data_IF_797739958535
#
_entry.id   IF_797739958535
#
_cell.length_a   1.000
_cell.length_b   1.000
_cell.length_c   1.000
_cell.angle_alpha   90.00
_cell.angle_beta   90.00
_cell.angle_gamma   90.00
#
_symmetry.space_group_name_H-M   'P 1'
#
loop_
_entity.id
_entity.type
_entity.pdbx_description
1 polymer ?
#
# COMPACT_ATOMS: atom_id res chain seq x y z
N UNK A 1 18.83 -21.66 -15.10
CA UNK A 1 20.39 -20.83 -14.57
C UNK A 1 19.39 -19.86 -13.72
N UNK A 2 19.01 -20.37 -12.30
CA UNK A 2 18.41 -19.19 -11.43
C UNK A 2 18.80 -18.22 -10.96
N UNK A 3 18.92 -16.87 -11.48
CA UNK A 3 19.25 -15.86 -11.28
C UNK A 3 18.62 -15.51 -9.67
N UNK A 4 19.98 -14.92 -8.63
CA UNK A 4 19.94 -14.67 -7.79
C UNK A 4 18.97 -13.93 -7.42
N UNK A 5 17.85 -14.12 -6.94
CA UNK A 5 16.82 -13.40 -6.17
C UNK A 5 16.91 -11.80 -5.84
N UNK A 6 18.13 -11.34 -5.53
CA UNK A 6 18.71 -10.34 -5.24
C UNK A 6 19.20 -9.03 -6.12
N UNK A 7 19.63 -10.02 -7.69
CA UNK A 7 20.06 -9.43 -8.82
C UNK A 7 18.71 -9.44 -9.68
N UNK A 8 17.78 -7.93 -9.91
CA UNK A 8 17.24 -7.67 -10.93
C UNK A 8 17.80 -6.65 -11.70
N UNK A 9 18.03 -7.99 -13.62
CA UNK A 9 18.78 -7.39 -14.65
C UNK A 9 17.86 -5.72 -14.61
N UNK A 10 18.72 -4.39 -14.96
CA UNK A 10 18.41 -3.54 -15.08
C UNK A 10 17.76 -3.11 -16.88
N UNK A 11 16.64 -2.82 -17.33
CA UNK A 11 16.14 -2.34 -18.29
C UNK A 11 16.54 -1.36 -18.95
N UNK A 12 16.76 0.15 -18.26
CA UNK A 12 16.81 1.03 -18.93
C UNK A 12 18.25 1.52 -17.79
N UNK A 13 18.85 2.67 -18.19
CA UNK A 13 20.17 3.70 -17.52
C UNK A 13 19.45 5.04 -17.68
N UNK A 14 18.91 5.66 -16.40
CA UNK A 14 18.72 7.07 -16.56
C UNK A 14 19.78 7.57 -15.47
N UNK A 15 20.96 7.99 -16.28
CA UNK A 15 22.29 8.37 -15.71
C UNK A 15 22.93 7.16 -14.53
N UNK A 16 22.92 7.72 -13.39
CA UNK A 16 23.25 6.98 -12.25
C UNK A 16 22.12 5.70 -11.76
N UNK A 17 20.72 5.94 -12.21
CA UNK A 17 19.34 5.38 -12.00
C UNK A 17 19.06 3.87 -12.97
N UNK A 18 19.46 2.69 -12.01
CA UNK A 18 19.12 1.68 -12.66
C UNK A 18 17.67 1.20 -12.72
N UNK A 19 16.39 1.36 -14.17
CA UNK A 19 15.25 1.25 -13.61
C UNK A 19 15.22 -0.32 -14.05
N UNK A 20 14.95 -0.96 -13.31
CA UNK A 20 14.02 -2.48 -13.35
C UNK A 20 12.87 -2.74 -13.89
N UNK A 21 12.39 -3.98 -14.10
CA UNK A 21 11.59 -4.33 -14.70
C UNK A 21 10.34 -4.11 -13.46
N UNK A 22 10.49 -4.21 -12.14
CA UNK A 22 9.47 -4.22 -10.73
C UNK A 22 9.38 -2.61 -10.40
N UNK A 23 10.19 -2.17 -11.04
CA UNK A 23 10.25 -0.12 -10.71
C UNK A 23 9.18 0.29 -11.85
N UNK A 24 9.35 -0.29 -12.93
CA UNK A 24 8.43 -0.03 -13.65
C UNK A 24 6.95 -0.34 -13.55
N UNK A 25 7.06 -1.80 -13.54
CA UNK A 25 5.72 -2.45 -12.44
C UNK A 25 5.03 -1.34 -12.18
N UNK A 26 5.86 -1.15 -11.17
CA UNK A 26 4.99 -0.18 -9.08
C UNK A 26 4.61 1.21 -10.23
N UNK A 27 5.68 1.88 -10.71
CA UNK A 27 4.68 2.99 -11.57
C UNK A 27 3.69 2.71 -12.36
N UNK A 28 3.88 2.16 -13.23
CA UNK A 28 2.47 1.38 -14.04
C UNK A 28 0.77 1.27 -12.91
N UNK A 29 1.48 0.34 -12.14
CA UNK A 29 -0.06 0.56 -10.92
C UNK A 29 -0.03 1.83 -10.22
N UNK A 30 0.98 2.22 -9.73
CA UNK A 30 0.80 3.90 -9.24
C UNK A 30 -0.05 5.16 -9.97
N UNK A 31 0.47 4.63 -11.49
CA UNK A 31 -0.59 5.41 -12.53
C UNK A 31 -1.67 5.10 -12.57
N UNK A 32 -2.17 3.49 -12.38
CA UNK A 32 -3.16 3.06 -12.84
C UNK A 32 -4.04 3.59 -11.21
N UNK A 33 -3.73 2.87 -10.46
CA UNK A 33 -4.37 3.51 -9.13
C UNK A 33 -4.69 5.05 -8.83
N UNK A 34 -3.92 6.20 -8.92
CA UNK A 34 -4.15 7.28 -8.95
C UNK A 34 -5.16 7.80 -9.95
N UNK A 35 -5.35 7.28 -11.28
CA UNK A 35 -5.80 7.99 -12.39
C UNK A 35 -7.71 7.20 -11.99
N UNK A 36 -7.45 5.86 -11.89
CA UNK A 36 -8.83 5.11 -11.37
C UNK A 36 -9.44 6.11 -9.98
N UNK A 37 -8.75 6.71 -9.11
CA UNK A 37 -9.17 6.93 -7.72
C UNK A 37 -9.97 8.05 -8.18
N UNK A 38 -8.90 9.11 -9.19
CA UNK A 38 -9.47 10.27 -9.12
C UNK A 38 -10.58 10.59 -10.10
N UNK A 39 -10.81 9.78 -11.36
CA UNK A 39 -11.96 9.42 -11.94
C UNK A 39 -12.86 8.58 -11.00
N UNK A 40 -12.92 8.04 -10.55
CA UNK A 40 -14.00 7.40 -9.22
C UNK A 40 -14.71 8.63 -8.57
N UNK A 41 -13.89 9.42 -8.13
CA UNK A 41 -13.98 10.31 -6.76
C UNK A 41 -14.65 11.62 -7.94
N UNK A 42 -14.27 11.90 -8.89
CA UNK A 42 -15.08 13.02 -9.49
C UNK A 42 -16.36 13.61 -9.67
N UNK A 43 -17.52 12.38 -9.44
CA UNK A 43 -18.62 12.93 -9.46
C UNK A 43 -19.60 11.76 -8.57
N UNK A 44 -19.02 12.32 -7.13
CA UNK A 44 -19.51 11.74 -6.04
C UNK A 44 -21.16 12.45 -5.75
N UNK A 45 -22.09 11.55 -5.38
CA UNK A 45 -23.44 12.32 -5.84
C UNK A 45 -23.87 11.69 -3.99
N UNK A 46 -25.37 12.21 -3.66
CA UNK A 46 -25.93 11.92 -2.23
C UNK A 46 -26.45 10.41 -2.42
N UNK A 47 -27.39 10.67 -3.33
CA UNK A 47 -27.88 9.36 -3.71
C UNK A 47 -26.47 8.26 -4.47
N UNK A 48 -25.99 7.66 -4.04
CA UNK A 48 -24.83 7.32 -4.69
C UNK A 48 -25.24 6.06 -5.99
N UNK A 49 -24.69 6.35 -7.10
CA UNK A 49 -25.20 5.30 -8.14
C UNK A 49 -24.23 3.87 -8.11
N UNK A 50 -24.55 2.63 -8.84
CA UNK A 50 -23.94 1.49 -8.66
C UNK A 50 -22.27 1.92 -8.41
N UNK A 51 -21.55 1.91 -9.04
CA UNK A 51 -20.07 2.28 -8.89
C UNK A 51 -19.55 2.82 -7.51
N UNK A 52 -20.26 3.82 -6.95
CA UNK A 52 -20.19 4.76 -6.20
C UNK A 52 -20.57 3.93 -5.10
N UNK A 53 -20.96 3.21 -5.09
CA UNK A 53 -21.60 1.85 -4.20
C UNK A 53 -20.70 0.77 -3.67
N UNK A 54 -20.01 0.72 -4.69
CA UNK A 54 -18.75 -0.70 -5.05
C UNK A 54 -17.71 0.13 -4.25
N UNK A 55 -17.66 1.15 -4.45
CA UNK A 55 -16.63 2.15 -4.12
C UNK A 55 -16.49 2.51 -2.27
N UNK A 56 -18.09 2.94 -1.81
CA UNK A 56 -17.85 3.00 -0.30
C UNK A 56 -18.18 1.54 0.40
N UNK A 57 -18.26 0.14 -0.08
CA UNK A 57 -18.15 -0.81 0.65
C UNK A 57 -16.78 -0.90 0.53
N UNK A 58 -15.73 -1.00 -0.44
CA UNK A 58 -14.43 -1.41 -0.14
C UNK A 58 -14.24 -0.21 0.50
N UNK A 59 -14.46 1.18 0.68
CA UNK A 59 -14.16 1.76 1.88
C UNK A 59 -14.54 1.60 3.27
N UNK A 60 -15.93 1.08 3.31
CA UNK A 60 -15.83 0.81 4.43
C UNK A 60 -15.46 -0.59 5.19
N UNK A 61 -15.23 -1.63 4.50
CA UNK A 61 -14.72 -2.66 4.55
C UNK A 61 -13.26 -2.21 5.21
N UNK A 62 -12.53 -1.49 4.59
CA UNK A 62 -10.91 -1.11 4.88
C UNK A 62 -11.25 -0.38 6.42
N UNK A 63 -12.36 0.53 6.53
CA UNK A 63 -12.56 1.27 8.11
C UNK A 63 -12.78 0.01 9.10
N UNK A 64 -13.83 -0.72 8.44
CA UNK A 64 -14.46 -1.63 9.85
C UNK A 64 -12.92 -2.46 9.85
N UNK A 65 -12.13 -3.03 9.15
CA UNK A 65 -10.91 -3.70 9.61
C UNK A 65 -10.01 -2.83 10.40
N UNK A 66 -10.01 -1.84 10.02
CA UNK A 66 -9.15 -0.94 10.89
C UNK A 66 -9.57 -0.54 12.33
N UNK A 67 -10.63 -0.30 12.62
CA UNK A 67 -11.77 -0.32 13.72
C UNK A 67 -11.77 -1.64 14.58
N UNK A 68 -11.55 -2.81 13.80
CA UNK A 68 -11.86 -4.08 14.77
C UNK A 68 -10.61 -4.30 15.28
N UNK A 69 -9.15 -3.41 14.48
CA UNK A 69 -7.36 -4.26 14.72
C UNK A 69 -7.38 -3.05 15.62
N UNK A 70 -7.42 -2.09 15.28
CA UNK A 70 -7.25 -0.81 15.96
C UNK A 70 -7.95 -0.20 17.08
N UNK A 71 -8.84 -0.61 17.17
CA UNK A 71 -9.97 -0.21 18.64
C UNK A 71 -10.33 1.12 18.63
N UNK A 72 -10.01 2.04 17.52
CA UNK A 72 -9.52 3.52 17.15
C UNK A 72 -10.32 4.04 15.74
N UNK A 73 -10.69 5.42 15.81
CA UNK A 73 -10.74 5.80 14.94
C UNK A 73 -10.30 6.26 13.79
N UNK A 74 -10.77 4.89 12.08
CA UNK A 74 -10.42 4.53 10.89
C UNK A 74 -9.48 6.18 10.38
N UNK A 75 -10.02 6.70 10.36
CA UNK A 75 -9.38 8.60 9.82
C UNK A 75 -8.30 8.75 9.46
N UNK A 76 -7.80 8.47 10.83
CA UNK A 76 -6.01 8.32 11.21
C UNK A 76 -5.27 7.19 10.25
N UNK A 77 -5.58 6.38 10.10
CA UNK A 77 -4.63 5.44 9.47
C UNK A 77 -5.52 4.85 8.18
N UNK A 78 -6.26 5.26 7.58
CA UNK A 78 -7.31 5.15 6.50
C UNK A 78 -6.37 5.39 5.33
N UNK A 79 -5.76 6.56 5.60
CA UNK A 79 -5.05 7.08 3.95
C UNK A 79 -3.98 5.50 4.37
N UNK A 80 -3.06 5.39 4.77
CA UNK A 80 -2.10 4.24 4.53
C UNK A 80 -2.43 3.29 4.37
N UNK A 81 -3.25 2.44 5.48
CA UNK A 81 -3.97 1.54 5.14
C UNK A 81 -4.83 1.05 3.75
N UNK A 82 -5.20 2.38 3.54
CA UNK A 82 -6.33 1.48 1.94
C UNK A 82 -5.28 2.36 0.92
N UNK A 83 -4.50 2.87 0.82
CA UNK A 83 -3.63 3.10 -0.02
C UNK A 83 -2.53 1.49 -0.65
N UNK A 84 -2.11 1.15 0.58
CA UNK A 84 -1.15 0.08 0.79
C UNK A 84 -2.22 -1.45 0.42
N UNK A 85 -3.58 -1.44 0.87
CA UNK A 85 -4.15 -2.26 0.19
C UNK A 85 -4.64 -2.19 -1.01
N UNK A 86 -4.84 -1.13 -2.06
CA UNK A 86 -5.21 -1.08 -2.46
C UNK A 86 -3.72 -1.41 -3.68
N UNK A 87 -2.67 -0.45 -3.44
CA UNK A 87 -1.94 -0.93 -4.00
C UNK A 87 -1.46 -2.61 -3.99
N UNK A 88 -1.29 -3.54 -3.29
CA UNK A 88 -0.84 -4.71 -2.94
C UNK A 88 -1.97 -5.29 -3.72
N UNK A 89 -3.75 -5.10 -3.51
CA UNK A 89 -4.74 -6.09 -4.36
C UNK A 89 -4.44 -6.14 -5.58
N UNK A 90 -3.79 -4.84 -6.59
CA UNK A 90 -3.78 -4.72 -8.03
C UNK A 90 -2.74 -4.73 -8.39
N UNK A 91 -1.55 -4.72 -7.34
CA UNK A 91 0.43 -5.77 -7.58
C UNK A 91 -0.32 -7.28 -7.46
N UNK A 92 -1.11 -8.12 -6.63
CA UNK A 92 -1.46 -9.10 -7.11
C UNK A 92 -2.02 -9.87 -8.01
N UNK A 93 -3.10 -8.88 -8.50
CA UNK A 93 -3.73 -8.65 -9.89
C UNK A 93 -3.22 -8.41 -11.12
N UNK A 94 -2.22 -7.98 -11.09
CA UNK A 94 -1.72 -7.86 -12.27
C UNK A 94 -0.69 -9.15 -12.78
N UNK A 95 -0.41 -10.37 -11.99
CA UNK A 95 0.05 -11.72 -12.13
C UNK A 95 -1.25 -12.43 -13.05
N UNK A 96 -2.27 -11.87 -13.10
CA UNK A 96 -3.57 -12.18 -14.25
C UNK A 96 -3.00 -12.15 -15.60
N UNK A 97 -2.50 -11.23 -15.73
CA UNK A 97 -2.11 -10.50 -17.03
C UNK A 97 -0.93 -11.32 -17.27
N UNK A 98 -1.44 -11.59 -18.97
CA UNK A 98 -0.52 -12.62 -19.72
C UNK A 98 1.05 -12.03 -19.70
N UNK A 99 2.28 -12.23 -19.23
CA UNK A 99 3.66 -11.58 -19.62
C UNK A 99 4.27 -10.50 -18.80
N UNK A 100 3.03 -10.30 -17.60
CA UNK A 100 3.74 -9.17 -16.77
C UNK A 100 4.04 -10.57 -15.30
N UNK A 101 4.94 -9.89 -15.05
CA UNK A 101 5.36 -10.01 -13.13
C UNK A 101 4.71 -8.86 -12.51
N UNK A 102 4.55 -9.41 -11.64
CA UNK A 102 3.64 -8.59 -10.10
C UNK A 102 5.21 -8.06 -9.58
N UNK A 103 4.85 -6.70 -9.48
CA UNK A 103 6.33 -6.19 -8.75
C UNK A 103 6.37 -6.95 -7.44
N UNK A 104 5.28 -7.58 -6.00
CA UNK A 104 5.54 -8.01 -5.10
C UNK A 104 5.63 -10.10 -4.96
N UNK A 105 6.50 -10.27 -6.59
CA UNK A 105 7.62 -11.12 -6.75
C UNK A 105 8.95 -10.98 -6.36
N UNK A 106 9.41 -9.61 -6.33
CA UNK A 106 10.25 -9.18 -6.33
C UNK A 106 10.48 -9.55 -4.28
N UNK A 107 11.57 -9.64 -4.18
CA UNK A 107 11.94 -9.37 -2.47
C UNK A 107 12.13 -7.76 -1.75
N UNK A 108 12.69 -7.03 -3.10
CA UNK A 108 12.81 -5.79 -3.01
C UNK A 108 11.40 -4.63 -2.72
N UNK A 109 10.69 -5.00 -3.35
CA UNK A 109 9.11 -4.62 -3.10
C UNK A 109 8.83 -4.98 -2.08
N UNK A 110 8.76 -5.99 -1.51
CA UNK A 110 7.90 -6.31 -0.35
C UNK A 110 8.54 -5.78 0.85
N UNK A 111 9.78 -6.03 0.69
CA UNK A 111 10.96 -5.41 1.79
C UNK A 111 11.10 -3.69 1.82
N UNK A 112 10.40 -3.20 1.06
CA UNK A 112 10.41 -1.48 1.13
C UNK A 112 8.94 -1.58 1.36
N UNK A 113 8.07 -2.14 0.95
CA UNK A 113 6.31 -1.96 1.63
C UNK A 113 6.58 -2.03 3.22
N UNK A 114 7.36 -3.30 3.77
CA UNK A 114 7.58 -3.60 5.23
C UNK A 114 8.00 -2.56 6.01
N UNK A 115 9.14 -2.15 5.38
CA UNK A 115 9.59 -0.87 5.83
C UNK A 115 8.91 0.42 6.13
N UNK A 116 8.05 0.50 5.06
CA UNK A 116 7.08 1.69 5.29
C UNK A 116 5.99 1.66 6.82
N UNK A 117 5.86 0.22 6.70
CA UNK A 117 4.63 0.06 7.29
C UNK A 117 5.26 0.10 8.66
N UNK A 118 6.45 -0.57 8.32
CA UNK A 118 7.33 -0.68 10.26
C UNK A 118 7.60 0.99 10.68
N UNK A 119 8.37 2.02 9.53
CA UNK A 119 8.26 3.38 10.35
C UNK A 119 6.97 3.89 10.18
N UNK A 120 5.98 3.79 9.54
CA UNK A 120 4.74 4.40 9.90
C UNK A 120 3.87 4.04 11.47
N UNK A 121 4.20 2.35 11.85
CA UNK A 121 4.02 1.79 13.30
C UNK A 121 4.58 2.70 13.97
N UNK A 122 6.21 2.82 14.09
CA UNK A 122 6.80 3.52 15.28
C UNK A 122 6.44 5.32 14.89
N UNK A 123 5.86 5.72 13.62
CA UNK A 123 5.47 6.97 13.50
C UNK A 123 4.05 7.85 14.60
N UNK A 124 3.52 6.50 14.09
CA UNK A 124 1.76 6.56 14.71
C UNK A 124 2.05 6.40 16.57
N UNK A 125 2.78 5.21 16.65
CA UNK A 125 3.09 4.91 18.02
C UNK A 125 3.60 6.03 18.57
N UNK A 126 4.48 6.71 18.48
CA UNK A 126 5.37 8.02 19.04
C UNK A 126 3.92 9.03 18.80
N UNK A 127 3.64 9.62 18.18
CA UNK A 127 2.51 10.24 18.17
C UNK A 127 1.43 10.07 18.67
N UNK A 128 0.73 9.26 19.06
CA UNK A 128 -0.11 8.22 19.84
C UNK A 128 0.33 8.84 21.84
N UNK A 129 1.27 8.24 21.94
CA UNK A 129 1.63 8.19 23.15
C UNK A 129 2.75 9.15 23.69
N UNK A 130 3.45 9.67 22.74
CA UNK A 130 4.60 10.64 22.99
C UNK A 130 5.90 9.42 22.89
N UNK A 131 6.83 9.77 22.97
CA UNK A 131 8.19 9.21 22.68
C UNK A 131 8.66 8.26 24.41
N UNK A 132 8.49 9.17 25.58
CA UNK A 132 8.59 8.28 26.64
C UNK A 132 7.30 7.24 26.85
N UNK A 133 5.91 7.51 26.88
CA UNK A 133 5.20 6.33 26.27
C UNK A 133 5.11 5.20 25.43
N UNK A 134 5.61 5.81 24.29
CA UNK A 134 5.95 4.62 23.30
C UNK A 134 7.19 3.83 23.74
N UNK A 135 8.44 4.04 24.35
CA UNK A 135 8.86 3.12 25.19
C UNK A 135 8.66 2.42 26.48
N UNK A 136 7.84 2.99 26.95
CA UNK A 136 7.35 2.42 28.60
C UNK A 136 6.56 1.64 28.13
N UNK A 137 5.69 1.20 26.87
CA UNK A 137 4.62 0.47 26.92
C UNK A 137 5.44 -0.94 26.34
N UNK A 138 6.83 -0.87 26.16
CA UNK A 138 7.59 -2.07 25.76
C UNK A 138 7.99 -2.61 27.47
N UNK A 139 8.09 -1.96 28.12
CA UNK A 139 8.65 -2.45 29.80
C UNK A 139 7.24 -2.74 30.43
N UNK A 140 5.94 -2.67 29.78
CA UNK A 140 4.29 -2.68 30.90
C UNK A 140 4.65 -4.53 30.33
N UNK A 141 4.34 -4.76 31.16
CA UNK A 141 3.72 -6.47 31.06
C UNK A 141 2.55 -7.26 29.86
N UNK A 142 2.42 -7.62 29.01
CA UNK A 142 1.10 -7.90 28.61
C UNK A 142 -0.35 -8.29 28.37
#
# INVERSE_FOLDING_TARGET
MTASPLATAPLLHLGPLSITEPVLATWAIIILVTVMSAWLTRNLSLTPGKVQTVQDLLIETIDQQIRDIMQTSPATYRALIGTLFLFVLIANWSALLPGMTPPTAHLETDAALALIVLGATIFYGIRARGTAGYFAAFAEPS
#
